data_IF_945443278692
#
_entry.id   IF_945443278692
#
_cell.length_a   1.000
_cell.length_b   1.000
_cell.length_c   1.000
_cell.angle_alpha   90.00
_cell.angle_beta   90.00
_cell.angle_gamma   90.00
#
_symmetry.space_group_name_H-M   'P 1'
#
loop_
_entity.id
_entity.type
_entity.pdbx_description
1 polymer ?
#
# COMPACT_ATOMS: atom_id res chain seq x y z
N UNK A 1 10.68 -8.38 0.71
CA UNK A 1 10.13 -9.37 0.39
C UNK A 1 11.08 -10.30 -1.12
N UNK A 2 10.55 -11.39 -1.08
CA UNK A 2 11.45 -12.14 -2.15
C UNK A 2 10.90 -12.94 -3.15
N UNK A 3 11.67 -13.44 -3.87
CA UNK A 3 11.10 -14.36 -6.01
C UNK A 3 10.09 -15.25 -5.37
N UNK A 4 9.57 -15.98 -4.05
CA UNK A 4 8.96 -16.87 -3.76
C UNK A 4 7.54 -16.23 -3.93
N UNK A 5 6.99 -14.75 -3.51
CA UNK A 5 6.03 -13.97 -3.48
C UNK A 5 5.74 -13.88 -2.40
N UNK A 6 6.67 -14.02 -1.37
CA UNK A 6 6.30 -13.96 0.31
C UNK A 6 6.82 -12.48 1.06
N UNK A 7 6.25 -11.98 1.82
CA UNK A 7 6.56 -11.05 2.65
C UNK A 7 7.50 -11.51 3.89
N UNK A 8 8.94 -10.49 3.93
CA UNK A 8 9.45 -10.44 5.19
C UNK A 8 8.57 -8.84 5.78
N UNK A 9 8.03 -9.46 7.28
CA UNK A 9 7.06 -8.43 7.88
C UNK A 9 8.26 -7.88 8.93
N UNK A 10 8.36 -6.67 9.00
CA UNK A 10 9.15 -5.78 10.25
C UNK A 10 8.22 -4.85 10.97
N UNK A 11 8.01 -4.84 12.60
CA UNK A 11 7.79 -3.70 13.02
C UNK A 11 8.39 -2.72 13.36
N UNK A 12 7.82 -1.12 12.96
CA UNK A 12 8.77 -0.32 13.70
C UNK A 12 7.87 -0.02 15.31
N UNK A 13 8.26 0.02 16.21
CA UNK A 13 8.05 0.14 17.55
C UNK A 13 7.55 1.19 17.93
N UNK A 14 8.72 2.09 17.55
CA UNK A 14 9.13 3.59 18.00
C UNK A 14 8.18 4.18 17.46
N UNK A 15 7.79 5.42 17.28
CA UNK A 15 7.27 6.52 16.88
C UNK A 15 7.86 7.08 15.86
N UNK A 16 7.94 7.60 14.62
CA UNK A 16 8.32 7.46 13.41
C UNK A 16 7.52 8.53 12.09
N UNK A 17 8.15 10.09 11.28
CA UNK A 17 7.59 10.61 10.81
C UNK A 17 7.24 10.13 9.71
N UNK A 18 6.28 9.93 9.05
CA UNK A 18 5.58 9.45 7.80
C UNK A 18 6.22 10.77 6.29
N UNK A 19 7.34 9.92 6.04
CA UNK A 19 8.54 10.62 5.04
C UNK A 19 7.45 11.10 3.72
N UNK A 20 6.54 10.07 3.32
CA UNK A 20 5.86 9.43 2.36
C UNK A 20 4.85 8.31 2.22
N UNK A 21 4.30 8.82 1.68
CA UNK A 21 2.98 7.52 1.09
C UNK A 21 2.77 7.53 0.12
N UNK A 22 3.18 6.71 -0.67
CA UNK A 22 2.41 6.40 -2.55
C UNK A 22 1.78 5.18 -2.41
N UNK A 23 0.81 5.14 -3.00
CA UNK A 23 0.03 4.08 -3.53
C UNK A 23 -1.14 3.89 -4.12
N UNK A 24 -2.15 3.02 -4.19
CA UNK A 24 -3.46 3.28 -4.74
C UNK A 24 -4.48 2.59 -3.79
N UNK A 25 -5.60 2.81 -4.18
CA UNK A 25 -7.27 2.00 -3.69
C UNK A 25 -7.85 1.09 -4.80
N UNK A 26 -7.60 0.47 -4.77
CA UNK A 26 -8.78 -0.53 -6.14
C UNK A 26 -10.12 -1.29 -5.64
N UNK A 27 -10.19 -2.16 -5.80
CA UNK A 27 -10.98 -3.15 -5.27
C UNK A 27 -10.85 -4.92 -5.61
N UNK A 28 -10.95 -5.59 -5.01
CA UNK A 28 -11.17 -7.24 -5.27
C UNK A 28 -12.43 -7.37 -6.21
N UNK A 29 -12.51 -8.60 -6.97
CA UNK A 29 -13.31 -9.13 -7.36
C UNK A 29 -14.95 -9.23 -6.87
N UNK A 30 -14.73 -9.24 -5.87
CA UNK A 30 -16.06 -9.22 -4.64
C UNK A 30 -16.71 -7.79 -4.63
N UNK A 31 -16.11 -6.85 -5.04
CA UNK A 31 -16.11 -5.16 -4.34
C UNK A 31 -15.66 -4.53 -3.28
N UNK A 32 -15.17 -5.96 -2.32
CA UNK A 32 -14.16 -5.11 -1.27
C UNK A 32 -13.14 -4.26 -1.73
N UNK A 33 -12.62 -2.99 -0.70
CA UNK A 33 -11.77 -1.82 -1.65
C UNK A 33 -10.36 -3.30 -0.69
N UNK A 34 -9.30 -2.59 -1.38
CA UNK A 34 -7.73 -2.84 -1.47
C UNK A 34 -7.40 -1.57 -1.32
N UNK A 35 -6.23 -1.13 -0.34
CA UNK A 35 -5.16 -0.43 -0.88
C UNK A 35 -3.91 -1.39 -0.74
N UNK A 36 -2.90 -0.50 -1.78
CA UNK A 36 -1.87 -1.05 -2.20
C UNK A 36 -0.80 -0.13 -1.78
N UNK A 37 0.14 0.51 -1.19
CA UNK A 37 0.89 1.76 -0.06
C UNK A 37 2.01 0.78 0.23
N UNK A 38 2.94 2.22 0.16
CA UNK A 38 4.48 1.68 0.25
C UNK A 38 4.88 3.20 0.73
N UNK A 39 5.56 3.01 1.89
CA UNK A 39 5.85 4.51 2.74
C UNK A 39 7.55 4.61 3.04
N UNK A 40 7.69 5.45 3.64
CA UNK A 40 8.85 5.83 4.26
C UNK A 40 8.65 6.41 5.51
N UNK A 41 9.83 6.09 6.40
CA UNK A 41 9.37 6.59 7.61
C UNK A 41 10.77 6.82 8.10
N UNK A 42 10.90 8.25 8.94
CA UNK A 42 12.27 8.37 9.12
C UNK A 42 12.32 8.25 10.86
N UNK A 43 13.12 8.18 11.75
CA UNK A 43 13.12 8.22 12.97
C UNK A 43 13.74 9.47 13.72
N UNK A 44 13.93 9.61 14.79
CA UNK A 44 14.31 10.36 15.46
C UNK A 44 16.06 10.58 15.28
N UNK A 45 16.54 9.98 14.54
CA UNK A 45 18.22 9.60 14.25
C UNK A 45 17.87 10.10 12.59
N UNK A 46 17.24 10.67 11.69
CA UNK A 46 17.28 10.84 10.56
C UNK A 46 16.94 9.35 9.52
N UNK A 47 17.24 8.51 10.24
CA UNK A 47 17.64 6.91 9.56
C UNK A 47 16.17 7.07 8.99
N UNK A 48 16.11 6.40 7.62
CA UNK A 48 14.94 6.02 6.95
C UNK A 48 15.00 4.44 6.89
N UNK A 49 13.55 4.00 7.06
CA UNK A 49 12.84 2.79 6.92
C UNK A 49 11.74 3.17 5.80
N UNK A 50 12.04 2.35 4.35
CA UNK A 50 11.09 2.13 3.77
C UNK A 50 10.52 0.60 3.16
N UNK A 51 9.25 0.52 2.62
CA UNK A 51 8.66 -0.68 1.70
C UNK A 51 7.58 -0.87 2.25
N UNK A 52 6.88 -1.61 1.77
CA UNK A 52 5.37 -1.91 1.93
C UNK A 52 5.02 -1.79 3.08
N UNK A 53 3.60 -0.98 3.66
CA UNK A 53 2.95 -1.10 4.28
C UNK A 53 1.45 -1.78 4.46
N UNK A 54 1.57 -2.63 5.83
CA UNK A 54 0.80 -3.26 6.26
C UNK A 54 -0.14 -2.54 6.92
N UNK A 55 -0.07 -1.92 8.10
CA UNK A 55 -0.73 -1.53 8.96
C UNK A 55 0.42 -0.36 9.57
N UNK A 56 -0.23 1.14 10.31
CA UNK A 56 0.30 1.68 10.87
C UNK A 56 -0.79 2.53 12.04
N UNK A 57 -0.05 2.45 13.23
CA UNK A 57 -1.18 3.56 14.14
C UNK A 57 -0.53 4.85 13.25
N UNK A 58 -1.51 5.92 13.00
CA UNK A 58 -1.43 7.16 13.31
C UNK A 58 -1.49 8.00 14.90
N UNK A 59 -0.02 8.57 14.78
CA UNK A 59 -0.19 8.94 16.23
C UNK A 59 -0.78 10.75 16.57
N UNK A 60 -0.25 11.08 15.38
CA UNK A 60 -0.58 12.90 15.50
C UNK A 60 -1.75 13.05 14.41
N UNK A 61 -1.21 12.90 13.41
CA UNK A 61 -1.80 13.22 12.05
C UNK A 61 -0.80 12.13 10.83
N UNK A 62 -1.88 12.26 9.83
CA UNK A 62 -1.34 11.46 8.17
C UNK A 62 -2.32 12.38 7.51
N UNK A 63 -1.41 13.37 6.56
CA UNK A 63 -2.02 14.22 5.73
C UNK A 63 -2.13 13.33 4.21
N UNK A 64 -3.23 12.83 3.70
CA UNK A 64 -3.64 12.26 2.69
C UNK A 64 -4.33 12.62 1.55
N UNK A 65 -3.63 12.66 0.30
CA UNK A 65 -4.51 13.32 -1.01
C UNK A 65 -4.43 12.17 -1.96
N UNK A 66 -6.02 11.82 -1.99
CA UNK A 66 -6.44 10.60 -3.04
C UNK A 66 -6.70 11.64 -4.05
N UNK A 67 -6.89 11.01 -5.15
CA UNK A 67 -7.37 11.24 -6.43
C UNK A 67 -8.06 10.34 -7.45
N UNK A 68 -9.05 10.66 -7.46
CA UNK A 68 -10.18 10.05 -8.21
C UNK A 68 -9.74 9.19 -10.02
N UNK A 69 -9.87 8.35 -10.42
CA UNK A 69 -9.51 8.18 -11.72
C UNK A 69 -10.81 7.30 -12.52
N UNK A 70 -11.27 7.96 -12.79
CA UNK A 70 -12.96 8.00 -13.00
C UNK A 70 -13.18 7.11 -14.34
N UNK A 71 -11.94 6.80 -15.15
CA UNK A 71 -11.68 6.32 -16.74
C UNK A 71 -11.25 5.17 -16.65
N UNK A 72 -10.54 4.55 -15.18
CA UNK A 72 -10.04 3.30 -15.33
C UNK A 72 -10.68 2.71 -14.01
N UNK A 73 -11.18 1.18 -14.26
CA UNK A 73 -11.25 0.14 -13.57
C UNK A 73 -9.95 -0.76 -12.83
N UNK A 74 -9.76 -0.54 -11.19
CA UNK A 74 -9.04 -0.99 -10.43
C UNK A 74 -8.92 -2.09 -10.11
N UNK A 75 -9.07 -3.41 -10.76
CA UNK A 75 -9.09 -4.84 -9.83
C UNK A 75 -7.80 -5.83 -9.02
N UNK A 76 -8.44 -5.59 -8.18
CA UNK A 76 -7.23 -6.53 -7.54
C UNK A 76 -7.42 -8.16 -7.25
N UNK A 77 -6.72 -9.03 -7.89
CA UNK A 77 -6.10 -10.51 -7.81
C UNK A 77 -5.44 -11.35 -7.26
N UNK A 78 -5.68 -12.05 -6.34
CA UNK A 78 -4.88 -12.86 -5.41
C UNK A 78 -4.02 -14.09 -6.38
N UNK A 79 -2.89 -13.76 -6.32
CA UNK A 79 -1.44 -14.73 -7.27
C UNK A 79 -2.35 -16.47 -6.97
N UNK A 80 -1.59 -16.79 -7.64
CA UNK A 80 -2.10 -18.42 -7.13
C UNK A 80 -1.08 -18.83 -6.04
N UNK A 81 0.36 -18.30 -6.32
CA UNK A 81 1.55 -19.30 -5.11
C UNK A 81 2.13 -17.92 -4.54
N UNK A 82 1.43 -17.15 -3.81
CA UNK A 82 2.02 -16.32 -2.27
C UNK A 82 0.80 -15.34 -1.93
N UNK A 83 1.52 -14.68 -1.21
CA UNK A 83 1.15 -13.42 -0.77
C UNK A 83 0.59 -11.89 -1.49
N UNK A 84 0.62 -12.22 -2.83
CA UNK A 84 0.83 -11.24 -3.59
C UNK A 84 -0.51 -11.00 -4.28
N UNK A 85 -0.83 -9.97 -4.52
CA UNK A 85 -2.27 -8.99 -4.98
C UNK A 85 -1.75 -8.62 -6.29
N UNK A 86 -2.12 -9.14 -7.65
CA UNK A 86 -1.80 -8.45 -8.47
C UNK A 86 -3.08 -7.04 -8.67
N UNK A 87 -2.66 -6.42 -9.64
CA UNK A 87 -3.82 -4.83 -9.88
C UNK A 87 -3.59 -5.43 -11.68
N UNK A 88 -4.85 -5.48 -12.27
CA UNK A 88 -5.41 -5.41 -13.23
C UNK A 88 -6.20 -4.02 -13.64
N UNK A 89 -5.80 -3.71 -14.44
CA UNK A 89 -6.23 -2.15 -15.43
C UNK A 89 -7.47 -2.40 -16.48
N UNK A 90 -8.32 -1.78 -16.19
CA UNK A 90 -9.45 -1.70 -17.17
C UNK A 90 -10.04 -0.37 -18.01
N UNK A 91 -10.22 0.08 -18.78
CA UNK A 91 -10.58 1.73 -19.00
C UNK A 91 -12.45 1.05 -18.85
N UNK A 92 -12.70 2.32 -17.93
CA UNK A 92 -14.32 1.71 -17.71
C UNK A 92 -14.82 2.89 -19.21
N UNK A 93 -15.62 1.62 -20.09
CA UNK A 93 -16.09 1.71 -21.01
C UNK A 93 -17.79 2.75 -20.14
N UNK A 94 -17.92 3.90 -21.17
CA UNK A 94 -19.21 4.94 -20.85
C UNK A 94 -20.32 4.07 -20.76
#
# INVERSE_FOLDING_TARGET
MDDTFTYHRRTLEQPAELVTLQGNLARHQDGSAFTHLHATFADDDFVTQSGHMFEATVFVVAEIHMRIMSNIVMTRCPMVDGEFVELKLQNHEP
#
